data_IF_587702634970
#
_entry.id   IF_587702634970
#
_cell.length_a   1.000
_cell.length_b   1.000
_cell.length_c   1.000
_cell.angle_alpha   90.00
_cell.angle_beta   90.00
_cell.angle_gamma   90.00
#
_symmetry.space_group_name_H-M   'P 1'
#
loop_
_entity.id
_entity.type
_entity.pdbx_description
1 polymer ?
#
# COMPACT_ATOMS: atom_id res chain seq x y z
N UNK A 1 13.61 -45.59 -27.22
CA UNK A 1 12.95 -44.08 -26.80
C UNK A 1 12.23 -43.75 -28.20
N UNK A 2 13.06 -44.44 -29.18
CA UNK A 2 12.90 -43.85 -30.76
C UNK A 2 11.36 -45.11 -30.74
N UNK A 3 11.39 -46.31 -30.37
CA UNK A 3 10.81 -47.17 -31.45
C UNK A 3 9.12 -46.74 -30.22
N UNK A 4 9.18 -46.81 -28.95
CA UNK A 4 8.01 -46.00 -28.21
C UNK A 4 7.39 -45.34 -28.63
N UNK A 5 7.94 -44.38 -29.16
CA UNK A 5 7.41 -42.96 -29.90
C UNK A 5 7.46 -43.23 -31.16
N UNK A 6 7.61 -44.03 -32.09
CA UNK A 6 6.88 -45.45 -33.49
C UNK A 6 5.84 -45.55 -33.46
N UNK A 7 5.77 -46.27 -32.06
CA UNK A 7 3.94 -47.40 -31.73
C UNK A 7 3.44 -46.40 -31.59
N UNK A 8 3.78 -45.62 -30.30
CA UNK A 8 2.34 -44.49 -30.26
C UNK A 8 1.96 -43.44 -31.38
N UNK A 9 2.90 -43.18 -32.24
CA UNK A 9 2.79 -42.20 -33.49
C UNK A 9 1.71 -43.11 -34.34
N UNK A 10 2.22 -44.61 -34.27
CA UNK A 10 1.27 -45.23 -35.35
C UNK A 10 0.12 -45.75 -34.74
N UNK A 11 -0.21 -46.11 -33.36
CA UNK A 11 -1.51 -45.93 -32.92
C UNK A 11 -2.21 -44.91 -32.97
N UNK A 12 -1.97 -43.40 -32.81
CA UNK A 12 -2.65 -42.36 -32.63
C UNK A 12 -3.00 -41.80 -34.23
N UNK A 13 -2.14 -42.44 -34.86
CA UNK A 13 -2.81 -42.08 -36.33
C UNK A 13 -3.82 -43.26 -36.72
N UNK A 14 -4.22 -44.32 -36.51
CA UNK A 14 -5.11 -45.63 -36.51
C UNK A 14 -6.36 -44.74 -36.04
N UNK A 15 -6.60 -44.20 -34.55
CA UNK A 15 -7.43 -43.84 -34.23
C UNK A 15 -7.93 -42.12 -35.01
N UNK A 16 -7.28 -41.41 -35.33
CA UNK A 16 -7.34 -40.70 -35.77
C UNK A 16 -8.10 -40.77 -37.13
N UNK A 17 -7.83 -41.89 -38.02
CA UNK A 17 -8.48 -42.01 -39.34
C UNK A 17 -9.48 -42.73 -39.24
N UNK A 18 -9.76 -43.49 -37.29
CA UNK A 18 -11.04 -43.98 -37.40
C UNK A 18 -12.52 -43.20 -36.98
N UNK A 19 -11.65 -41.57 -36.61
CA UNK A 19 -12.73 -40.76 -36.22
C UNK A 19 -12.94 -39.75 -37.28
N UNK A 20 -12.35 -39.86 -38.11
CA UNK A 20 -12.33 -38.64 -39.18
C UNK A 20 -11.79 -39.45 -40.80
N UNK A 21 -12.56 -40.12 -41.37
CA UNK A 21 -12.11 -41.12 -42.33
C UNK A 21 -11.86 -40.39 -43.86
N UNK A 22 -12.72 -38.92 -44.23
CA UNK A 22 -12.64 -38.02 -45.21
C UNK A 22 -11.68 -37.03 -45.43
N UNK A 23 -10.79 -36.58 -43.81
CA UNK A 23 -10.25 -35.67 -43.98
C UNK A 23 -8.84 -36.07 -44.72
N UNK A 24 -8.15 -35.44 -45.23
CA UNK A 24 -6.79 -35.55 -45.74
C UNK A 24 -5.72 -35.41 -44.48
N UNK A 25 -4.72 -35.99 -44.42
CA UNK A 25 -3.65 -35.77 -43.13
C UNK A 25 -3.18 -34.67 -42.92
N UNK A 26 -2.86 -34.14 -44.10
CA UNK A 26 -2.43 -32.71 -44.49
C UNK A 26 -3.03 -31.57 -43.48
N UNK A 27 -4.69 -31.88 -43.97
CA UNK A 27 -5.79 -30.87 -42.81
C UNK A 27 -5.61 -30.98 -41.58
N UNK A 28 -5.83 -32.13 -41.22
CA UNK A 28 -5.57 -32.62 -39.75
C UNK A 28 -4.17 -32.06 -39.08
N UNK A 29 -3.18 -32.26 -39.62
CA UNK A 29 -2.01 -31.45 -39.31
C UNK A 29 -1.41 -30.24 -39.33
N UNK A 30 -2.40 -29.63 -40.21
CA UNK A 30 -2.53 -27.57 -40.39
C UNK A 30 -3.47 -27.12 -39.14
N UNK A 31 -4.96 -28.40 -38.83
CA UNK A 31 -6.08 -28.06 -38.07
C UNK A 31 -4.96 -27.84 -36.40
N UNK A 32 -4.53 -29.29 -36.22
CA UNK A 32 -4.01 -29.48 -35.04
C UNK A 32 -2.70 -28.52 -34.84
N UNK A 33 -1.80 -28.32 -35.83
CA UNK A 33 -1.29 -27.19 -35.54
C UNK A 33 -1.73 -25.66 -35.15
N UNK A 34 -2.64 -25.10 -35.95
CA UNK A 34 -3.49 -23.79 -35.82
C UNK A 34 -4.29 -24.22 -34.03
N UNK A 35 -4.67 -24.76 -33.94
CA UNK A 35 -5.16 -24.88 -32.17
C UNK A 35 -3.89 -24.92 -31.79
N UNK A 36 -3.21 -25.89 -31.60
CA UNK A 36 -1.95 -25.81 -30.20
C UNK A 36 -0.94 -24.54 -30.58
N UNK A 37 -1.15 -23.94 -31.56
CA UNK A 37 -0.95 -22.20 -32.15
C UNK A 37 -1.27 -21.50 -31.17
N UNK A 38 -2.80 -21.70 -30.97
CA UNK A 38 -4.27 -20.75 -30.77
C UNK A 38 -4.11 -20.92 -29.02
N UNK A 39 -3.61 -21.97 -28.52
CA UNK A 39 -3.91 -22.56 -27.04
C UNK A 39 -2.31 -21.97 -26.22
N UNK A 40 -1.05 -21.69 -27.30
CA UNK A 40 0.08 -21.58 -26.10
C UNK A 40 -0.27 -20.33 -26.68
N UNK A 41 -0.74 -19.23 -27.32
CA UNK A 41 -1.31 -17.74 -27.48
C UNK A 41 -1.65 -17.25 -26.32
N UNK A 42 -2.70 -18.20 -26.11
CA UNK A 42 -3.57 -18.16 -24.57
C UNK A 42 -2.91 -18.00 -23.48
N UNK A 43 -1.94 -19.14 -23.53
CA UNK A 43 -1.23 -19.36 -22.28
C UNK A 43 0.06 -18.28 -22.14
N UNK A 44 0.14 -17.32 -23.25
CA UNK A 44 1.40 -16.48 -23.15
C UNK A 44 0.42 -14.95 -22.51
N UNK A 45 -0.39 -14.97 -23.10
CA UNK A 45 -1.16 -14.28 -22.91
C UNK A 45 -1.71 -13.70 -21.26
N UNK A 46 -1.85 -15.23 -20.88
CA UNK A 46 -2.36 -15.30 -19.30
C UNK A 46 -1.09 -15.34 -18.82
N UNK A 47 -0.06 -15.88 -19.12
CA UNK A 47 1.13 -15.53 -18.27
C UNK A 47 1.57 -14.19 -18.30
N UNK A 48 1.55 -13.63 -19.44
CA UNK A 48 2.06 -11.76 -19.54
C UNK A 48 1.18 -11.19 -18.47
N UNK A 49 -0.10 -11.72 -17.88
CA UNK A 49 -1.43 -11.06 -17.28
C UNK A 49 -0.87 -11.42 -15.69
N UNK A 50 -0.70 -12.49 -15.39
CA UNK A 50 0.03 -13.33 -14.04
C UNK A 50 1.47 -12.00 -13.68
N UNK A 51 2.15 -12.12 -14.59
CA UNK A 51 3.63 -11.70 -14.67
C UNK A 51 3.84 -10.27 -14.88
N UNK A 52 2.80 -9.69 -15.53
CA UNK A 52 2.57 -8.38 -14.90
C UNK A 52 1.82 -8.47 -13.40
N UNK A 53 2.48 -8.74 -13.07
CA UNK A 53 3.26 -8.76 -11.26
C UNK A 53 2.49 -6.79 -11.34
N UNK A 54 1.77 -6.33 -9.87
CA UNK A 54 2.00 -5.41 -9.36
C UNK A 54 3.62 -4.37 -9.12
N UNK A 55 4.53 -4.84 -10.03
CA UNK A 55 5.47 -3.76 -10.36
C UNK A 55 4.83 -2.56 -10.89
N UNK A 56 4.06 -1.66 -10.69
CA UNK A 56 3.75 -0.65 -10.82
C UNK A 56 4.83 0.54 -10.15
N UNK A 57 5.76 0.73 -10.96
CA UNK A 57 6.30 1.95 -10.78
C UNK A 57 5.48 3.36 -11.58
N UNK A 58 4.30 3.56 -10.41
CA UNK A 58 3.56 4.44 -10.82
C UNK A 58 4.41 5.60 -10.40
N UNK A 59 5.50 6.13 -11.18
CA UNK A 59 5.38 7.58 -10.95
C UNK A 59 4.52 8.23 -10.94
N UNK A 60 4.14 8.94 -9.51
CA UNK A 60 3.31 10.00 -9.02
C UNK A 60 2.59 10.33 -9.51
N UNK A 61 1.05 9.71 -9.71
CA UNK A 61 0.00 10.23 -9.45
C UNK A 61 -0.24 11.04 -7.81
N UNK A 62 0.73 11.88 -7.45
CA UNK A 62 0.87 12.72 -6.11
C UNK A 62 -0.26 12.96 -5.73
N UNK A 63 -0.72 11.69 -5.02
CA UNK A 63 -1.66 12.05 -3.77
C UNK A 63 -1.19 13.04 -2.93
N UNK A 64 -1.38 14.40 -2.74
CA UNK A 64 -0.31 15.29 -2.13
C UNK A 64 -1.18 14.74 -1.16
N UNK A 65 -0.90 13.60 0.06
CA UNK A 65 -1.45 13.12 1.27
C UNK A 65 -1.10 14.83 2.07
N UNK A 66 0.14 15.11 2.35
CA UNK A 66 0.00 16.34 3.57
C UNK A 66 -1.00 17.47 3.14
N UNK A 67 -1.50 17.70 2.19
CA UNK A 67 -2.46 18.71 1.42
C UNK A 67 -3.92 18.49 1.78
N UNK A 68 -4.03 17.00 1.93
CA UNK A 68 -5.47 16.42 1.92
C UNK A 68 -5.54 16.66 3.73
N UNK A 69 -4.13 16.22 4.51
CA UNK A 69 -4.35 15.61 5.55
C UNK A 69 -4.34 17.38 6.35
N UNK A 70 -4.20 18.58 5.87
CA UNK A 70 -4.33 19.83 6.27
C UNK A 70 -5.51 20.50 5.78
N UNK A 71 -6.09 19.96 4.16
CA UNK A 71 -7.75 20.55 4.22
C UNK A 71 -9.01 19.67 5.07
N UNK A 72 -8.32 18.75 5.54
CA UNK A 72 -9.19 17.80 6.57
C UNK A 72 -9.27 18.17 8.22
N UNK A 73 -7.86 19.40 8.12
CA UNK A 73 -7.38 19.57 9.42
C UNK A 73 -7.49 18.02 10.43
N UNK A 74 -6.69 17.36 9.92
CA UNK A 74 -6.83 15.59 10.56
C UNK A 74 -5.55 15.91 11.76
N UNK A 75 -5.84 15.76 12.69
CA UNK A 75 -4.95 15.38 13.95
C UNK A 75 -3.56 13.92 13.34
N UNK A 76 -2.13 14.88 13.71
CA UNK A 76 -1.52 14.17 13.14
C UNK A 76 -0.55 13.72 14.71
N UNK A 77 0.10 12.55 15.26
CA UNK A 77 0.72 12.24 16.05
C UNK A 77 2.12 12.58 15.56
N UNK A 78 3.23 13.06 16.67
CA UNK A 78 4.26 13.07 16.02
C UNK A 78 5.50 12.87 17.20
N UNK A 79 6.74 11.66 16.50
CA UNK A 79 7.36 10.98 17.62
C UNK A 79 8.58 11.10 16.86
N UNK A 80 9.86 10.96 17.84
CA UNK A 80 11.27 10.91 17.26
C UNK A 80 11.67 9.77 17.25
N UNK A 81 10.65 8.30 17.25
CA UNK A 81 11.36 7.92 17.71
C UNK A 81 10.32 6.53 16.32
N UNK A 82 10.61 6.11 15.81
CA UNK A 82 10.20 5.07 14.54
C UNK A 82 8.92 4.12 15.37
N UNK A 83 8.97 4.12 16.75
CA UNK A 83 7.61 3.39 17.33
C UNK A 83 6.49 4.09 17.53
N UNK A 84 5.47 3.40 17.64
CA UNK A 84 4.15 4.00 17.30
C UNK A 84 3.65 4.24 18.90
N UNK A 85 4.27 3.82 20.10
CA UNK A 85 3.47 3.78 21.16
C UNK A 85 4.92 4.81 21.78
N UNK A 86 5.38 5.87 21.24
CA UNK A 86 6.02 6.49 21.89
C UNK A 86 5.99 7.91 21.25
N UNK A 87 4.32 8.41 21.25
CA UNK A 87 3.88 9.55 21.00
C UNK A 87 4.37 10.76 21.56
N UNK A 88 5.00 11.48 21.10
CA UNK A 88 5.58 12.97 21.78
C UNK A 88 4.33 14.37 22.19
N UNK A 89 3.98 14.51 20.67
CA UNK A 89 2.82 15.71 20.58
C UNK A 89 2.32 15.06 19.66
N UNK A 90 0.80 16.02 19.57
CA UNK A 90 0.04 16.02 18.53
C UNK A 90 0.06 17.31 17.91
N UNK A 91 -0.14 17.39 16.42
CA UNK A 91 -0.30 18.93 15.86
C UNK A 91 -1.23 18.95 14.59
N UNK A 92 -1.56 20.06 14.27
CA UNK A 92 -2.60 19.93 12.92
C UNK A 92 -1.29 20.86 11.70
N UNK A 93 -1.88 20.43 10.57
CA UNK A 93 -1.22 20.54 9.20
C UNK A 93 -1.97 22.24 9.30
N UNK A 94 -1.20 23.41 9.14
CA UNK A 94 -1.91 24.60 9.13
C UNK A 94 -1.47 24.94 7.42
N UNK A 95 -0.45 25.00 6.61
CA UNK A 95 0.00 25.07 5.93
C UNK A 95 1.10 23.86 5.02
N UNK A 96 0.83 23.81 4.08
CA UNK A 96 1.35 22.75 3.36
C UNK A 96 2.16 23.12 1.51
N UNK A 97 3.20 24.28 1.63
CA UNK A 97 3.85 24.82 0.40
C UNK A 97 5.26 25.34 0.21
N UNK A 98 5.70 24.84 -0.70
CA UNK A 98 7.11 25.21 -0.90
C UNK A 98 8.37 24.21 -0.51
N UNK A 99 7.35 23.12 -0.19
CA UNK A 99 9.06 21.92 0.18
C UNK A 99 8.57 22.05 1.38
N UNK A 100 7.84 22.21 2.19
CA UNK A 100 7.98 22.72 3.97
C UNK A 100 6.18 22.89 4.64
N UNK A 101 6.09 21.92 5.01
CA UNK A 101 4.97 21.67 6.55
C UNK A 101 4.98 22.55 7.52
N UNK A 102 3.72 23.02 7.97
CA UNK A 102 3.35 24.14 9.16
C UNK A 102 2.59 23.27 9.63
N UNK A 103 3.22 23.27 10.88
CA UNK A 103 2.13 22.33 12.12
C UNK A 103 2.25 22.93 13.27
N UNK A 104 0.74 23.46 13.86
CA UNK A 104 0.81 24.09 15.16
C UNK A 104 0.11 22.50 16.42
N UNK A 105 1.16 22.66 17.25
CA UNK A 105 0.65 21.61 18.17
C UNK A 105 -0.52 22.04 19.19
N UNK A 106 -1.01 21.01 18.73
CA UNK A 106 -2.37 21.15 19.56
C UNK A 106 -2.08 20.34 21.06
N UNK A 107 -1.23 19.36 21.36
CA UNK A 107 -1.43 18.57 22.29
C UNK A 107 -0.09 18.01 22.88
N UNK A 108 0.20 18.37 23.67
CA UNK A 108 1.92 18.07 24.15
C UNK A 108 1.92 16.94 25.40
N UNK A 109 2.13 15.38 24.64
CA UNK A 109 2.42 14.07 25.95
C UNK A 109 3.49 14.38 26.68
N UNK A 110 4.69 14.46 25.91
CA UNK A 110 5.81 14.24 25.81
C UNK A 110 6.67 15.82 25.93
N UNK A 111 7.62 15.82 26.35
CA UNK A 111 9.05 16.77 25.24
C UNK A 111 8.98 16.45 24.15
N UNK A 112 9.03 17.40 23.03
CA UNK A 112 9.49 16.29 21.65
C UNK A 112 10.96 17.05 21.39
N UNK A 113 12.38 15.74 21.82
CA UNK A 113 13.63 16.43 21.54
C UNK A 113 14.13 16.30 20.41
N UNK A 114 13.48 17.02 19.56
CA UNK A 114 13.51 17.34 18.00
C UNK A 114 14.06 18.25 18.16
N UNK A 115 15.75 18.29 17.39
CA UNK A 115 16.62 19.99 16.91
C UNK A 115 16.37 19.52 15.40
N UNK A 116 16.68 21.04 15.01
CA UNK A 116 16.76 21.16 13.26
C UNK A 116 17.76 19.94 12.54
N UNK A 117 17.05 19.63 11.80
CA UNK A 117 18.04 18.41 10.96
C UNK A 117 17.68 17.11 11.29
N UNK A 118 16.78 16.76 12.69
CA UNK A 118 16.61 15.42 12.84
C UNK A 118 15.42 15.09 12.64
N UNK A 119 15.41 13.44 12.49
CA UNK A 119 14.21 12.81 11.96
C UNK A 119 13.39 12.74 12.70
N UNK A 120 11.88 12.71 12.00
CA UNK A 120 11.08 12.64 13.04
C UNK A 120 9.32 11.98 12.29
N UNK A 121 9.10 11.32 12.94
CA UNK A 121 7.72 9.75 12.35
C UNK A 121 6.56 10.93 13.13
N UNK A 122 5.59 10.75 11.68
CA UNK A 122 4.53 11.72 11.64
C UNK A 122 3.55 10.41 11.01
N UNK A 123 2.47 10.36 12.09
CA UNK A 123 1.23 9.12 12.01
C UNK A 123 0.08 9.53 12.21
N UNK A 124 -0.34 9.91 11.26
CA UNK A 124 -2.18 10.27 10.87
C UNK A 124 -3.15 9.13 10.78
N UNK A 125 -4.29 9.70 10.50
CA UNK A 125 -5.31 8.64 10.47
C UNK A 125 -5.20 7.64 9.06
N UNK A 126 -5.53 6.42 8.81
CA UNK A 126 -5.31 5.78 7.46
C UNK A 126 -5.60 6.42 5.97
N UNK A 127 -4.82 7.02 4.88
CA UNK A 127 -5.25 7.38 4.13
C UNK A 127 -5.40 6.08 3.07
N UNK A 128 -6.52 6.28 2.29
CA UNK A 128 -6.66 5.44 0.59
C UNK A 128 -5.24 5.77 -0.46
N UNK A 129 -4.52 5.46 -0.93
CA UNK A 129 -3.86 5.68 -2.25
C UNK A 129 -4.15 4.95 -3.21
N UNK A 130 -3.82 5.41 -4.27
CA UNK A 130 -4.16 4.24 -5.81
C UNK A 130 -3.68 2.78 -5.28
N UNK A 131 -2.40 2.54 -5.15
CA UNK A 131 -2.23 1.34 -4.55
C UNK A 131 -1.98 0.63 -3.14
N UNK A 132 -2.21 1.31 -1.94
CA UNK A 132 -2.25 0.91 -0.91
C UNK A 132 -3.24 2.07 0.34
N UNK A 133 -2.96 1.34 1.53
CA UNK A 133 -2.75 2.47 2.48
C UNK A 133 -2.24 2.82 3.19
N UNK A 134 -2.16 4.17 3.63
CA UNK A 134 -0.97 4.40 4.48
C UNK A 134 -1.38 5.93 5.58
N UNK A 135 -0.64 5.94 6.49
CA UNK A 135 -0.59 6.25 8.03
C UNK A 135 0.69 7.00 8.64
N UNK A 136 1.63 6.86 7.73
CA UNK A 136 2.99 7.43 8.49
C UNK A 136 4.02 7.61 7.66
N UNK A 137 4.58 8.83 7.97
CA UNK A 137 5.53 9.19 6.88
C UNK A 137 6.95 9.59 8.02
N UNK A 138 8.26 9.59 7.07
CA UNK A 138 9.56 10.34 8.04
C UNK A 138 9.96 11.55 7.65
N UNK A 139 10.14 12.90 8.01
CA UNK A 139 10.58 14.30 7.46
C UNK A 139 11.31 14.74 8.59
N UNK A 140 11.99 15.21 7.62
CA UNK A 140 13.08 16.39 9.16
C UNK A 140 12.56 17.94 9.39
N UNK A 141 13.24 18.03 10.26
CA UNK A 141 12.83 18.92 11.28
C UNK A 141 13.47 20.46 10.85
N UNK A 142 12.77 21.19 10.13
CA UNK A 142 13.15 22.20 9.39
C UNK A 142 13.29 23.85 10.61
N UNK A 143 12.46 23.67 11.78
CA UNK A 143 12.33 24.30 12.78
C UNK A 143 11.68 23.91 13.82
N UNK A 144 12.22 23.72 15.02
CA UNK A 144 11.71 22.85 16.32
C UNK A 144 11.58 24.35 17.17
N UNK A 145 10.57 23.57 18.16
CA UNK A 145 9.80 24.16 19.18
C UNK A 145 10.86 24.92 20.43
N UNK A 146 12.01 24.25 20.60
CA UNK A 146 12.96 25.09 20.81
C UNK A 146 13.98 26.12 20.22
N UNK A 147 14.00 25.87 18.45
CA UNK A 147 14.48 26.98 17.84
C UNK A 147 13.62 28.05 17.36
N UNK A 148 12.27 27.86 17.57
CA UNK A 148 11.38 28.68 16.80
C UNK A 148 11.16 30.23 17.16
N UNK A 149 10.81 31.21 17.13
CA UNK A 149 10.11 32.69 17.60
C UNK A 149 8.81 32.10 17.74
N UNK A 150 8.65 31.11 17.74
CA UNK A 150 7.35 30.53 18.21
C UNK A 150 7.27 28.61 18.84
N UNK A 151 6.48 29.09 20.15
CA UNK A 151 6.80 27.69 20.62
C UNK A 151 6.07 26.59 20.28
N UNK A 152 4.74 27.04 19.99
CA UNK A 152 3.97 26.38 19.60
C UNK A 152 3.43 25.55 18.10
N UNK A 153 4.74 25.66 17.13
CA UNK A 153 4.98 25.40 15.97
C UNK A 153 6.21 24.67 15.55
N UNK A 154 5.98 24.07 14.81
CA UNK A 154 6.86 23.40 14.50
C UNK A 154 7.00 22.76 12.31
N UNK A 155 8.36 23.55 11.82
CA UNK A 155 8.53 23.01 10.56
C UNK A 155 8.91 21.81 9.78
N UNK A 156 8.09 21.33 8.94
CA UNK A 156 8.94 19.62 8.88
C UNK A 156 8.91 20.07 6.74
N UNK A 157 10.21 19.48 6.46
CA UNK A 157 10.22 19.08 5.00
C UNK A 157 8.52 18.48 4.50
N UNK A 158 8.41 18.54 3.30
CA UNK A 158 7.52 17.54 2.92
C UNK A 158 7.77 16.37 2.52
N UNK A 159 7.64 15.23 2.77
CA UNK A 159 8.08 13.81 2.98
C UNK A 159 8.18 13.67 1.72
N UNK A 160 9.16 12.46 1.46
CA UNK A 160 9.04 11.29 -0.11
C UNK A 160 8.63 10.35 -0.29
N UNK A 161 8.52 9.45 1.47
CA UNK A 161 7.78 8.34 1.06
C UNK A 161 7.09 8.19 2.05
N UNK A 162 5.98 7.39 2.12
CA UNK A 162 5.04 7.29 2.64
C UNK A 162 4.75 5.24 3.04
N UNK A 163 4.48 5.14 4.35
CA UNK A 163 4.09 4.09 5.02
C UNK A 163 3.07 3.63 5.77
N UNK A 164 2.73 2.52 6.04
CA UNK A 164 1.80 1.45 6.89
C UNK A 164 2.26 1.42 8.18
N UNK A 165 1.74 2.06 8.97
CA UNK A 165 2.17 1.57 10.07
C UNK A 165 1.20 1.07 10.83
N UNK A 166 1.19 -0.18 11.55
CA UNK A 166 0.62 -0.48 12.68
C UNK A 166 0.10 0.34 13.81
N UNK A 167 -0.75 1.38 14.16
CA UNK A 167 -0.90 1.76 15.54
C UNK A 167 -1.54 1.07 16.19
N UNK A 168 -1.87 -0.50 16.25
CA UNK A 168 -3.10 -0.94 17.48
C UNK A 168 -2.32 -2.80 17.44
N UNK A 169 -2.36 -3.10 18.32
CA UNK A 169 -1.72 -4.56 18.44
C UNK A 169 -3.32 -5.25 18.30
N UNK A 170 -4.42 -4.69 18.58
CA UNK A 170 -5.50 -5.57 18.59
C UNK A 170 -6.89 -4.87 17.69
N UNK A 171 -7.35 -5.72 16.65
CA UNK A 171 -8.66 -5.52 16.08
C UNK A 171 -9.94 -4.98 16.88
N UNK A 172 -10.35 -3.69 16.24
CA UNK A 172 -11.58 -3.84 17.61
C UNK A 172 -12.69 -4.41 16.57
N UNK A 173 -13.59 -4.86 17.22
CA UNK A 173 -14.87 -5.35 17.07
C UNK A 173 -15.59 -4.02 17.32
N UNK A 174 -16.58 -3.55 16.15
CA UNK A 174 -17.42 -2.70 16.64
C UNK A 174 -18.79 -3.68 16.81
N UNK A 175 -19.65 -3.06 18.13
CA UNK A 175 -20.90 -3.22 18.77
C UNK A 175 -21.92 -3.36 17.77
N UNK A 176 -22.88 -4.06 17.27
CA UNK A 176 -24.17 -4.09 16.39
C UNK A 176 -25.05 -3.09 17.12
N UNK A 177 -25.22 -3.20 18.52
CA UNK A 177 -26.65 -2.23 18.77
C UNK A 177 -25.52 -2.23 20.30
N UNK A 178 -25.19 -0.36 20.29
CA UNK A 178 -25.27 0.11 21.36
C UNK A 178 -25.72 0.85 22.82
N UNK A 179 -27.17 0.10 22.34
CA UNK A 179 -28.26 -0.11 23.50
C UNK A 179 -28.35 -0.87 24.55
N UNK A 180 -27.61 -2.23 24.56
CA UNK A 180 -26.86 -3.18 25.31
C UNK A 180 -25.75 -2.86 26.31
N UNK A 181 -24.58 -2.04 25.95
CA UNK A 181 -24.07 -1.76 26.31
C UNK A 181 -24.25 -0.79 27.33
N UNK A 182 -23.88 -0.73 29.11
CA UNK A 182 -23.18 0.34 29.86
C UNK A 182 -21.98 0.28 30.25
N UNK A 183 -21.32 1.63 29.92
CA UNK A 183 -19.53 1.46 30.31
C UNK A 183 -19.97 2.46 31.39
N UNK A 184 -19.09 2.30 32.24
CA UNK A 184 -19.06 3.16 33.85
C UNK A 184 -17.55 3.08 33.86
N UNK A 185 -17.16 4.17 33.56
CA UNK A 185 -15.45 4.44 34.26
C UNK A 185 -15.65 4.88 35.34
N UNK A 186 -14.83 4.28 36.08
CA UNK A 186 -13.94 4.86 37.35
C UNK A 186 -12.68 5.15 37.26
N UNK A 187 -12.57 6.27 37.56
CA UNK A 187 -11.44 7.38 37.59
C UNK A 187 -10.93 7.03 38.77
N UNK A 188 -10.11 6.97 39.13
CA UNK A 188 -9.47 6.93 40.69
C UNK A 188 -8.74 8.33 40.60
N UNK A 189 -9.45 9.04 41.38
CA UNK A 189 -9.12 10.55 41.75
C UNK A 189 -7.31 10.40 42.02
N UNK A 190 -5.98 11.58 40.94
CA UNK A 190 -5.10 11.47 40.83
C UNK A 190 -4.31 12.42 42.29
#
# INVERSE_FOLDING_TARGET
MTDFINAISNGLNEWVQALAPDVPGQLLGYGGAVILGGLALILVIIALRLFRSKGGRTSAKRVNIPKIIQQEGSVVDVSTSQDTDDISTRCVFTSVSSGKIKCEIIDRLKPLDAKKGDLITCIFAPKKTVSDKVNAFVSTVIESETDGRKPDRIVLSVPQKFTMMSRRKHARKRVADQQFIRVKLWIDDP
#
